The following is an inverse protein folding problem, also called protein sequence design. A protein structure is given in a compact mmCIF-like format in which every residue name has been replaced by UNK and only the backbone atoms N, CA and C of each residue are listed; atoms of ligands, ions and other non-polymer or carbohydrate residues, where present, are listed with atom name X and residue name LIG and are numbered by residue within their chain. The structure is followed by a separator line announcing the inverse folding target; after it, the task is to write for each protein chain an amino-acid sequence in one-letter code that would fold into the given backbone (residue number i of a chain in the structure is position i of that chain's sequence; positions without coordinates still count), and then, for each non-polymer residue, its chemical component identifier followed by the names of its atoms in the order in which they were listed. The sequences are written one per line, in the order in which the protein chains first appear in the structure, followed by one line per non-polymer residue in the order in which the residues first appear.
data_IF_197608324850
#
_entry.id   IF_197608324850
#
_cell.length_a   1.000
_cell.length_b   1.000
_cell.length_c   1.000
_cell.angle_alpha   90.00
_cell.angle_beta   90.00
_cell.angle_gamma   90.00
#
_symmetry.space_group_name_H-M   'P 1'
#
loop_
_entity.id
_entity.type
_entity.pdbx_description
1 polymer ?
#
# COMPACT_ATOMS: atom_id res chain seq x y z
N UNK A 1 -8.21 4.16 -1.85
CA UNK A 1 -7.48 3.29 -2.11
C UNK A 1 -8.54 1.62 -2.07
N UNK A 2 -8.38 0.81 -3.02
CA UNK A 2 -9.27 -0.47 -2.17
C UNK A 2 -10.25 -0.42 -0.91
N UNK A 3 -12.02 -0.15 -1.76
CA UNK A 3 -12.26 -0.15 0.00
C UNK A 3 -12.56 -1.81 -0.04
N UNK A 4 -12.61 -1.97 0.86
CA UNK A 4 -13.51 -3.24 1.86
C UNK A 4 -14.39 -3.79 1.76
N UNK A 5 -15.11 -2.45 1.59
CA UNK A 5 -16.67 -2.73 2.05
C UNK A 5 -17.10 -2.35 0.25
N UNK A 6 -18.48 -3.22 -0.45
CA UNK A 6 -18.92 -2.63 -1.75
C UNK A 6 -19.75 -1.74 -1.36
N UNK A 7 -19.09 -0.46 -2.41
CA UNK A 7 -20.27 0.86 -2.44
C UNK A 7 -21.20 0.42 -2.47
N UNK A 8 -22.47 1.43 -1.66
CA UNK A 8 -23.95 0.89 -2.21
C UNK A 8 -24.14 1.16 -2.98
N UNK A 9 -23.87 1.77 -4.19
CA UNK A 9 -23.71 1.80 -5.76
C UNK A 9 -23.16 1.45 -6.53
N UNK A 10 -22.70 0.32 -5.94
CA UNK A 10 -21.71 -0.43 -6.91
C UNK A 10 -22.02 -1.35 -7.98
N UNK A 11 -22.10 -1.13 -9.15
CA UNK A 11 -22.93 -1.99 -10.39
C UNK A 11 -22.72 -3.65 -10.83
N UNK A 12 -21.70 -4.10 -10.06
CA UNK A 12 -21.29 -5.77 -10.59
C UNK A 12 -19.98 -5.59 -11.58
N UNK A 13 -19.61 -4.75 -11.95
CA UNK A 13 -19.24 -4.77 -13.32
C UNK A 13 -18.05 -3.92 -13.42
N UNK A 14 -17.00 -3.82 -12.14
CA UNK A 14 -15.86 -2.81 -12.12
C UNK A 14 -14.99 -4.06 -10.52
N UNK A 15 -13.84 -4.03 -10.59
CA UNK A 15 -13.09 -4.16 -9.35
C UNK A 15 -13.58 -3.45 -8.08
N UNK A 16 -13.82 -3.61 -6.97
CA UNK A 16 -14.26 -2.30 -5.87
C UNK A 16 -13.02 -2.40 -4.88
N UNK A 17 -12.24 -2.73 -5.06
CA UNK A 17 -10.94 -2.79 -5.08
C UNK A 17 -9.97 -1.77 -5.24
N UNK A 18 -10.01 -1.18 -6.50
CA UNK A 18 -10.03 0.05 -6.89
C UNK A 18 -10.76 0.56 -7.91
N UNK A 19 -11.44 1.72 -6.57
CA UNK A 19 -12.63 2.46 -7.37
C UNK A 19 -12.20 3.32 -8.56
N UNK A 20 -13.26 3.61 -9.16
CA UNK A 20 -13.59 4.27 -10.46
C UNK A 20 -12.12 4.83 -11.18
N UNK A 21 -11.64 3.81 -11.90
CA UNK A 21 -10.26 4.00 -12.00
C UNK A 21 -9.55 5.29 -12.49
N UNK A 22 -8.78 6.23 -11.44
CA UNK A 22 -9.19 7.56 -11.93
C UNK A 22 -7.32 7.07 -12.50
N UNK A 23 -6.65 8.06 -13.37
CA UNK A 23 -5.46 8.19 -13.32
C UNK A 23 -4.21 7.74 -13.39
N UNK A 24 -4.73 8.18 -11.29
CA UNK A 24 -3.50 7.53 -10.30
C UNK A 24 -3.60 6.10 -9.91
N UNK A 25 -4.76 5.73 -10.37
CA UNK A 25 -4.89 3.82 -9.97
C UNK A 25 -4.21 3.47 -11.38
N UNK A 26 -4.36 3.94 -12.29
CA UNK A 26 -4.30 3.44 -13.47
C UNK A 26 -2.44 3.42 -13.68
N UNK A 27 -1.67 4.51 -13.03
CA UNK A 27 -0.72 5.06 -13.01
C UNK A 27 0.03 4.13 -12.01
N UNK A 28 -0.23 3.50 -10.96
CA UNK A 28 0.20 2.56 -10.13
C UNK A 28 0.25 1.47 -10.76
N UNK A 29 -0.79 0.91 -11.04
CA UNK A 29 -1.48 -0.24 -11.86
C UNK A 29 -0.02 -0.89 -12.91
N UNK A 30 0.09 0.16 -14.21
CA UNK A 30 1.39 0.34 -14.90
C UNK A 30 2.40 -0.04 -14.45
N UNK A 31 3.04 0.47 -13.06
CA UNK A 31 4.12 0.87 -12.44
C UNK A 31 4.33 -1.14 -12.49
N UNK A 32 3.29 -1.73 -11.46
CA UNK A 32 3.17 -2.58 -11.27
C UNK A 32 3.33 -4.13 -12.35
N UNK A 33 2.74 -3.62 -12.99
CA UNK A 33 2.96 -4.31 -14.42
C UNK A 33 4.06 -4.39 -14.72
N UNK A 34 4.90 -3.50 -15.57
CA UNK A 34 6.17 -3.14 -15.97
C UNK A 34 7.25 -3.61 -14.54
N UNK A 35 6.69 -3.59 -13.36
CA UNK A 35 8.06 -3.83 -12.61
C UNK A 35 7.44 -5.30 -12.81
N UNK A 36 6.79 -6.16 -13.01
CA UNK A 36 6.13 -7.63 -12.78
C UNK A 36 5.89 -8.16 -11.74
N UNK A 37 5.40 -7.11 -10.88
CA UNK A 37 4.34 -7.46 -9.88
C UNK A 37 3.74 -7.14 -9.26
N UNK A 38 2.36 -7.19 -10.29
CA UNK A 38 0.88 -7.51 -10.35
C UNK A 38 0.31 -8.62 -9.65
N UNK A 39 0.89 -9.36 -9.52
CA UNK A 39 0.23 -10.20 -8.06
C UNK A 39 0.73 -9.90 -6.70
N UNK A 40 1.41 -8.95 -6.91
CA UNK A 40 1.63 -8.65 -5.41
C UNK A 40 0.00 -8.16 -4.30
N UNK A 41 0.01 -8.51 -3.13
CA UNK A 41 -1.29 -8.22 -2.14
C UNK A 41 -1.62 -6.54 -1.99
N UNK A 42 -2.03 -6.10 -1.60
CA UNK A 42 -2.45 -3.86 -1.50
C UNK A 42 -3.06 -4.11 -0.69
N UNK A 43 -2.94 -3.48 0.69
CA UNK A 43 -3.97 -2.87 1.44
C UNK A 43 -3.28 -1.83 2.19
N UNK A 44 -4.23 -1.65 3.04
CA UNK A 44 -4.07 0.10 3.94
C UNK A 44 -3.69 -0.39 5.51
N UNK A 45 -3.21 0.46 6.14
CA UNK A 45 -3.14 0.24 7.71
C UNK A 45 -4.53 0.42 8.56
N UNK A 46 -5.21 1.63 7.93
CA UNK A 46 -6.53 1.64 8.38
C UNK A 46 -7.61 1.11 7.13
N UNK A 47 -8.71 0.65 7.70
CA UNK A 47 -9.44 -0.03 6.98
C UNK A 47 -11.19 1.26 6.46
N UNK A 48 -10.78 1.69 6.74
CA UNK A 48 -12.07 2.71 7.39
C UNK A 48 -11.87 3.89 6.21
N UNK A 49 -13.22 4.03 5.38
CA UNK A 49 -12.92 5.07 4.27
C UNK A 49 -13.12 5.82 5.09
N UNK A 50 -12.29 6.69 4.93
CA UNK A 50 -12.30 8.32 5.15
C UNK A 50 -12.15 9.52 3.71
N UNK A 51 -11.92 10.84 4.45
CA UNK A 51 -11.23 11.76 3.83
C UNK A 51 -9.79 11.54 3.55
N UNK A 52 -9.09 11.38 2.95
CA UNK A 52 -7.39 11.70 2.84
C UNK A 52 -6.72 12.41 4.04
N UNK A 53 -6.08 11.39 4.67
CA UNK A 53 -5.53 12.06 5.85
C UNK A 53 -4.50 11.45 6.77
N UNK A 54 -3.73 11.72 7.51
CA UNK A 54 -3.10 10.92 8.29
C UNK A 54 -3.92 9.90 9.38
N UNK A 55 -3.69 8.73 9.51
CA UNK A 55 -4.95 7.54 10.59
C UNK A 55 -3.93 8.08 11.98
N UNK A 56 -4.60 8.49 13.27
CA UNK A 56 -4.29 8.59 14.43
C UNK A 56 -3.74 6.88 15.11
N UNK A 57 -3.17 7.36 16.31
CA UNK A 57 -2.45 6.24 16.89
C UNK A 57 -4.05 5.10 17.08
N UNK A 58 -4.76 5.80 17.72
CA UNK A 58 -6.11 5.29 18.35
C UNK A 58 -6.97 4.33 16.53
N UNK A 59 -6.85 4.80 15.87
CA UNK A 59 -7.35 4.40 14.62
C UNK A 59 -6.44 3.38 13.97
N UNK A 60 -5.14 3.08 14.17
CA UNK A 60 -4.17 1.87 13.39
C UNK A 60 -4.46 0.93 15.00
N UNK A 61 -4.38 0.99 16.19
CA UNK A 61 -4.60 0.53 16.90
C UNK A 61 -6.10 -0.56 16.59
N UNK A 62 -6.92 0.17 16.24
CA UNK A 62 -7.97 -0.62 16.30
C UNK A 62 -8.00 -1.57 15.11
N UNK A 63 -7.48 -1.53 13.90
CA UNK A 63 -7.39 -2.30 12.76
C UNK A 63 -6.25 -3.40 12.79
N UNK A 64 -4.87 -2.77 13.60
CA UNK A 64 -3.85 -3.75 13.12
C UNK A 64 -3.82 -5.47 13.68
N UNK A 65 -5.05 -5.69 14.61
CA UNK A 65 -5.08 -6.82 14.46
C UNK A 65 -5.95 -7.78 12.83
N UNK A 66 -6.21 -7.23 12.42
CA UNK A 66 -6.27 -7.64 11.20
C UNK A 66 -5.40 -7.38 10.08
N UNK A 67 -4.85 -6.06 9.90
CA UNK A 67 -3.36 -5.85 9.45
C UNK A 67 -2.55 -7.14 9.56
N UNK A 68 -2.38 -7.78 11.16
CA UNK A 68 -1.70 -8.96 11.24
C UNK A 68 -2.16 -10.17 10.88
N UNK A 69 -3.63 -10.26 10.69
CA UNK A 69 -4.13 -11.45 10.22
C UNK A 69 -3.64 -11.71 8.47
N UNK A 70 -3.66 -10.51 7.96
CA UNK A 70 -3.50 -10.23 6.49
C UNK A 70 -2.03 -10.84 6.62
N UNK A 71 -1.12 -10.41 6.92
CA UNK A 71 0.53 -10.79 7.22
C UNK A 71 0.56 -12.23 7.51
N UNK A 72 -0.32 -12.84 8.62
CA UNK A 72 -0.01 -14.29 9.00
C UNK A 72 -0.47 -14.92 7.89
N UNK A 73 -1.50 -14.96 6.94
CA UNK A 73 -2.29 -15.46 6.13
C UNK A 73 -1.18 -15.21 4.66
N UNK A 74 -0.44 -14.22 4.37
CA UNK A 74 -0.02 -13.96 2.81
C UNK A 74 1.37 -14.30 3.59
N UNK A 75 1.71 -14.34 4.18
CA UNK A 75 3.41 -15.13 4.68
C UNK A 75 4.50 -13.90 3.79
N UNK A 76 4.51 -12.25 3.87
CA UNK A 76 5.10 -11.76 2.61
C UNK A 76 6.35 -11.76 3.30
N UNK A 77 7.36 -12.23 2.19
CA UNK A 77 8.89 -11.96 2.92
C UNK A 77 9.24 -10.94 2.34
N UNK A 78 8.72 -9.41 1.79
CA UNK A 78 8.36 -8.36 1.52
C UNK A 78 7.39 -7.20 2.43
N UNK A 79 7.46 -6.06 2.68
CA UNK A 79 6.25 -5.57 2.65
C UNK A 79 6.78 -4.04 2.16
N UNK A 80 6.22 -3.40 1.16
CA UNK A 80 6.52 -1.78 0.44
C UNK A 80 5.55 -0.98 1.13
N UNK A 81 6.08 0.18 1.74
CA UNK A 81 5.41 1.15 2.27
C UNK A 81 4.84 1.98 1.23
N UNK A 82 3.40 2.46 0.88
CA UNK A 82 3.25 3.49 -0.01
C UNK A 82 3.39 4.74 0.38
N UNK A 83 4.60 5.67 0.55
CA UNK A 83 4.36 6.49 1.08
C UNK A 83 5.53 7.17 2.23
N UNK A 84 6.79 7.63 2.19
CA UNK A 84 7.34 8.24 2.90
C UNK A 84 6.80 8.29 4.60
N UNK A 85 5.93 9.04 4.32
CA UNK A 85 5.27 10.08 5.63
C UNK A 85 4.25 8.48 6.53
N UNK A 86 3.42 7.79 5.50
CA UNK A 86 2.99 6.77 6.09
C UNK A 86 4.23 6.29 6.44
N UNK A 87 5.32 5.68 6.33
CA UNK A 87 5.85 4.49 6.98
C UNK A 87 6.78 5.05 7.80
N UNK A 88 7.51 6.20 8.06
CA UNK A 88 7.73 7.27 9.16
C UNK A 88 6.94 7.04 10.61
N UNK A 89 5.85 7.92 10.08
CA UNK A 89 5.13 8.75 10.96
C UNK A 89 4.00 7.08 11.53
N UNK A 90 3.29 6.61 10.75
CA UNK A 90 2.68 5.41 11.11
C UNK A 90 3.05 3.86 11.13
N UNK A 91 3.71 3.25 9.90
CA UNK A 91 4.02 1.94 10.03
C UNK A 91 5.12 1.43 10.91
N UNK A 92 6.27 2.18 10.66
CA UNK A 92 7.68 2.14 11.84
C UNK A 92 7.17 2.32 13.06
N UNK A 93 6.30 3.02 13.80
CA UNK A 93 5.95 3.38 15.12
C UNK A 93 4.57 2.28 15.88
N UNK A 94 3.90 2.24 14.96
CA UNK A 94 2.96 1.24 15.25
C UNK A 94 2.47 -0.14 15.01
N UNK A 95 2.89 -0.42 13.42
CA UNK A 95 3.18 -1.22 13.04
C UNK A 95 4.36 -2.29 13.44
N UNK A 96 5.26 -1.76 13.09
CA UNK A 96 6.65 -2.30 12.86
C UNK A 96 6.96 -3.36 14.39
N UNK A 97 6.83 -2.81 14.80
CA UNK A 97 7.07 -3.54 16.42
C UNK A 97 6.28 -5.46 16.97
N UNK A 98 5.07 -4.90 15.95
CA UNK A 98 4.60 -6.27 15.93
C UNK A 98 4.60 -6.90 14.82
N UNK A 99 5.29 -6.81 13.71
CA UNK A 99 5.53 -7.88 12.57
C UNK A 99 6.96 -9.05 12.97
N UNK A 100 6.99 -10.30 12.12
CA UNK A 100 8.26 -11.03 12.08
C UNK A 100 9.13 -9.91 12.00
N UNK A 101 10.63 -10.51 12.08
CA UNK A 101 12.03 -9.41 12.39
C UNK A 101 12.57 -10.36 11.06
N UNK A 102 12.36 -10.84 10.30
CA UNK A 102 12.33 -12.04 9.41
C UNK A 102 12.46 -10.99 7.90
N UNK A 103 10.75 -10.23 8.22
CA UNK A 103 10.20 -9.55 6.94
C UNK A 103 10.99 -8.59 6.30
N UNK A 104 11.56 -8.23 5.67
CA UNK A 104 12.19 -7.01 5.20
C UNK A 104 10.68 -5.68 4.83
N UNK A 105 11.39 -4.48 4.97
CA UNK A 105 10.18 -3.53 4.96
C UNK A 105 11.68 -2.23 4.47
N UNK A 106 10.33 -1.77 3.18
CA UNK A 106 10.63 -0.70 2.88
C UNK A 106 9.85 0.08 2.36
N UNK A 107 10.35 1.36 1.78
CA UNK A 107 8.47 2.25 1.17
C UNK A 107 9.20 3.22 0.09
N UNK A 108 7.73 3.11 -0.86
CA UNK A 108 8.40 4.00 -2.38
C UNK A 108 7.68 5.73 -1.88
N UNK A 109 7.61 6.38 -2.69
CA UNK A 109 6.78 7.45 -2.84
C UNK A 109 5.07 6.96 -3.07
N UNK A 110 4.46 7.65 -2.65
CA UNK A 110 2.72 7.12 -2.66
C UNK A 110 2.61 7.86 -4.26
N UNK A 111 2.07 6.82 -4.95
CA UNK A 111 1.60 7.04 -6.52
C UNK A 111 0.76 8.62 -7.14
N UNK A 112 -0.06 8.88 -5.62
CA UNK A 112 -0.92 10.16 -5.58
C UNK A 112 -0.40 11.21 -5.32
N UNK A 113 0.77 11.75 -4.69
CA UNK A 113 1.48 12.68 -4.39
C UNK A 113 1.64 13.49 -5.80
N UNK A 114 0.69 15.03 -5.35
CA UNK A 114 1.00 15.81 -6.31
C UNK A 114 1.87 17.03 -5.99
N UNK A 115 2.69 17.50 -6.98
CA UNK A 115 3.45 18.89 -6.81
C UNK A 115 4.73 18.38 -5.92
N UNK A 116 4.80 17.38 -5.35
CA UNK A 116 5.76 17.24 -4.36
C UNK A 116 7.00 16.54 -5.28
N UNK A 117 6.74 15.23 -6.38
CA UNK A 117 7.33 14.50 -7.04
C UNK A 117 6.73 14.30 -7.99
N UNK A 118 7.47 14.43 -9.40
CA UNK A 118 7.23 14.11 -10.77
C UNK A 118 6.73 12.54 -10.76
N UNK A 119 5.96 11.89 -11.84
CA UNK A 119 5.72 10.38 -11.74
C UNK A 119 7.20 10.33 -12.16
N UNK A 120 7.98 10.86 -12.83
CA UNK A 120 9.53 10.37 -12.90
C UNK A 120 10.10 10.01 -11.66
N UNK A 121 10.22 10.55 -10.77
CA UNK A 121 10.61 10.42 -9.60
C UNK A 121 10.22 9.18 -8.74
N UNK A 122 8.75 9.07 -8.86
CA UNK A 122 7.50 7.73 -8.42
C UNK A 122 8.04 6.78 -9.09
N UNK A 123 8.14 6.42 -10.81
CA UNK A 123 8.28 5.50 -10.86
C UNK A 123 10.08 4.97 -11.01
N UNK A 124 10.82 5.84 -10.67
CA UNK A 124 12.46 5.27 -10.17
C UNK A 124 12.51 4.83 -8.97
N UNK A 125 11.62 5.58 -8.08
CA UNK A 125 11.88 4.65 -6.48
C UNK A 125 11.50 3.96 -6.61
N UNK A 126 10.09 3.65 -7.04
CA UNK A 126 9.58 2.35 -7.02
C UNK A 126 9.88 0.81 -7.53
N UNK A 127 10.73 1.36 -8.58
CA UNK A 127 11.43 0.31 -10.02
C UNK A 127 12.82 -0.25 -9.08
N UNK A 128 13.51 1.15 -8.44
CA UNK A 128 14.29 0.55 -7.41
C UNK A 128 14.40 -0.52 -6.37
N UNK A 129 13.47 -0.15 -5.43
CA UNK A 129 13.00 -1.18 -4.57
C UNK A 129 12.60 -2.39 -4.97
N UNK A 130 11.45 -2.13 -5.66
CA UNK A 130 11.20 -3.39 -6.72
C UNK A 130 12.56 -4.49 -6.82
N UNK A 131 13.38 -3.85 -7.93
CA UNK A 131 14.67 -4.47 -7.89
C UNK A 131 15.44 -5.05 -7.42
N UNK A 132 15.72 -4.19 -6.38
CA UNK A 132 16.28 -4.83 -4.76
C UNK A 132 15.80 -5.41 -4.14
N UNK A 133 14.60 -5.86 -4.25
CA UNK A 133 13.56 -7.22 -3.64
C UNK A 133 13.25 -8.38 -4.34
N UNK A 134 13.49 -8.20 -5.59
CA UNK A 134 12.87 -9.10 -6.76
C UNK A 134 13.78 -10.09 -6.87
N UNK A 135 15.02 -9.93 -6.27
CA UNK A 135 16.62 -11.18 -6.32
C UNK A 135 16.17 -11.72 -4.77
N UNK A 136 15.08 -11.50 -4.03
CA UNK A 136 15.51 -12.43 -2.84
C UNK A 136 14.50 -13.89 -2.86
N UNK A 137 14.84 -14.56 -4.14
CA UNK A 137 13.92 -15.72 -4.38
C UNK A 137 15.13 -16.50 -4.49
#
# INVERSE_FOLDING_TARGET
MPSMNVPKDWDGKSNYNFGKFDARCRFFQKMMIEQGVAGSYVTDIVKERGKPRKPTKTEIQKWLPFLLKEIEIIQPKVIIILGKRTYEASFKLFVKPSIFKEIKVDYVFHYSQQGAKTNVEVEQRFAEVVRKYKQID
#
